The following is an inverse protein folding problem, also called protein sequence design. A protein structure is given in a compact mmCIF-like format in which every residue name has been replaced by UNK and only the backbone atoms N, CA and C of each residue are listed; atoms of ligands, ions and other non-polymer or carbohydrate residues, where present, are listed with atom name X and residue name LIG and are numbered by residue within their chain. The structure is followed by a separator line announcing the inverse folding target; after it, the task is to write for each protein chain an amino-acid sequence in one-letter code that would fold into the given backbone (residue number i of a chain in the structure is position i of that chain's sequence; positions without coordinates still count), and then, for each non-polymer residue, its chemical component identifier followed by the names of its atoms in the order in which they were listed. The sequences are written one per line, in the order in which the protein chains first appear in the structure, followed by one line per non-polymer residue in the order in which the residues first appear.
data_IF_492251775213
#
_entry.id   IF_492251775213
#
_cell.length_a   1.000
_cell.length_b   1.000
_cell.length_c   1.000
_cell.angle_alpha   90.00
_cell.angle_beta   90.00
_cell.angle_gamma   90.00
#
_symmetry.space_group_name_H-M   'P 1'
#
loop_
_entity.id
_entity.type
_entity.pdbx_description
1 polymer ?
#
# COMPACT_ATOMS: atom_id res chain seq x y z
N UNK A 1 1.75 -5.60 -2.23
CA UNK A 1 1.12 -6.56 -1.24
C UNK A 1 0.61 -8.34 -1.86
N UNK A 2 0.68 -8.67 -1.30
CA UNK A 2 0.60 -10.36 -1.62
C UNK A 2 -0.61 -10.83 -0.63
N UNK A 3 -1.93 -10.89 -0.63
CA UNK A 3 -2.85 -10.54 -0.43
C UNK A 3 -3.67 -12.39 -0.08
N UNK A 4 -4.16 -12.87 0.57
CA UNK A 4 -5.25 -14.05 0.37
C UNK A 4 -6.63 -13.52 -0.29
N UNK A 5 -7.70 -14.27 -0.48
CA UNK A 5 -8.60 -14.39 -1.35
C UNK A 5 -9.70 -13.30 -0.09
N UNK A 6 -9.36 -13.97 1.11
CA UNK A 6 -10.13 -13.27 2.28
C UNK A 6 -10.45 -12.28 2.70
N UNK A 7 -8.71 -11.52 2.40
CA UNK A 7 -8.73 -10.14 2.73
C UNK A 7 -9.61 -9.10 1.24
N UNK A 8 -9.98 -9.81 0.47
CA UNK A 8 -10.56 -9.02 -0.91
C UNK A 8 -11.67 -9.14 -0.76
N UNK A 9 -11.94 -10.18 0.42
CA UNK A 9 -13.95 -10.85 0.66
C UNK A 9 -14.53 -9.79 1.70
N UNK A 10 -13.57 -9.26 1.97
CA UNK A 10 -13.21 -8.18 3.52
C UNK A 10 -13.20 -7.17 3.17
N UNK A 11 -13.48 -6.41 2.16
CA UNK A 11 -13.39 -5.13 1.83
C UNK A 11 -15.16 -4.59 1.69
N UNK A 12 -15.63 -5.21 1.30
CA UNK A 12 -17.06 -4.77 0.94
C UNK A 12 -17.61 -4.31 2.37
N UNK A 13 -17.37 -4.99 3.46
CA UNK A 13 -17.56 -5.41 4.95
C UNK A 13 -16.96 -4.37 5.64
N UNK A 14 -15.48 -3.64 5.39
CA UNK A 14 -15.14 -2.69 5.71
C UNK A 14 -15.43 -1.43 5.79
N UNK A 15 -15.39 -0.31 6.69
CA UNK A 15 -16.42 0.85 6.28
C UNK A 15 -14.99 1.77 5.21
N UNK A 16 -16.04 2.45 5.13
CA UNK A 16 -15.04 4.01 4.54
C UNK A 16 -14.17 4.72 4.98
N UNK A 17 -12.94 4.66 4.92
CA UNK A 17 -12.67 5.78 6.06
C UNK A 17 -11.64 6.86 5.54
N UNK A 18 -10.70 7.68 5.79
CA UNK A 18 -10.40 8.72 5.31
C UNK A 18 -10.69 8.96 3.89
N UNK A 19 -11.66 10.32 3.75
CA UNK A 19 -12.13 10.59 2.67
C UNK A 19 -13.00 10.09 1.48
N UNK A 20 -13.68 8.98 2.53
CA UNK A 20 -15.23 8.00 2.27
C UNK A 20 -14.47 6.81 1.37
N UNK A 21 -12.86 6.58 0.94
CA UNK A 21 -12.41 5.66 0.06
C UNK A 21 -12.37 4.20 1.18
N UNK A 22 -13.07 3.30 0.23
CA UNK A 22 -12.71 1.77 0.85
C UNK A 22 -11.38 1.23 0.60
N UNK A 23 -10.28 0.92 1.70
CA UNK A 23 -9.01 1.09 1.55
C UNK A 23 -8.22 -0.70 2.50
N UNK A 24 -7.63 -0.79 1.30
CA UNK A 24 -6.53 -2.21 1.46
C UNK A 24 -6.12 -2.36 2.67
N UNK A 25 -5.69 -1.13 3.40
CA UNK A 25 -5.01 -1.02 4.68
C UNK A 25 -5.93 -1.44 5.63
N UNK A 26 -7.31 -1.14 5.64
CA UNK A 26 -7.94 -1.17 6.91
C UNK A 26 -8.81 -2.69 6.90
N UNK A 27 -8.79 -3.56 5.79
CA UNK A 27 -8.76 -4.72 5.76
C UNK A 27 -7.92 -5.88 6.10
N UNK A 28 -6.62 -5.23 6.48
CA UNK A 28 -5.37 -5.93 6.82
C UNK A 28 -5.97 -5.75 8.21
N UNK A 29 -5.85 -4.32 8.90
CA UNK A 29 -5.90 -3.72 10.43
C UNK A 29 -6.98 -4.96 10.74
N UNK A 30 -7.90 -5.08 10.23
CA UNK A 30 -9.26 -5.98 10.61
C UNK A 30 -9.32 -7.51 11.03
N UNK A 31 -8.13 -7.79 10.39
CA UNK A 31 -7.49 -9.43 9.99
C UNK A 31 -6.25 -9.31 10.97
N UNK A 32 -5.64 -8.31 11.54
CA UNK A 32 -4.39 -8.84 12.38
C UNK A 32 -4.37 -10.11 13.27
N UNK A 33 -5.51 -9.82 13.87
CA UNK A 33 -6.04 -10.97 14.90
C UNK A 33 -6.20 -12.42 14.73
N UNK A 34 -7.18 -12.66 13.23
CA UNK A 34 -6.79 -13.86 12.58
C UNK A 34 -6.22 -14.63 11.62
N UNK A 35 -4.93 -13.61 11.32
CA UNK A 35 -4.98 -14.51 10.46
C UNK A 35 -3.08 -13.55 10.61
N UNK A 36 -1.94 -14.18 10.10
CA UNK A 36 -0.39 -13.79 10.11
C UNK A 36 -0.04 -12.65 9.16
N UNK A 37 0.18 -11.48 9.27
CA UNK A 37 0.79 -10.87 8.41
C UNK A 37 2.00 -10.83 8.44
N UNK A 38 2.80 -10.70 7.70
CA UNK A 38 3.92 -10.53 7.48
C UNK A 38 4.83 -9.16 6.78
N UNK A 39 5.60 -8.92 7.30
CA UNK A 39 6.34 -7.62 6.75
C UNK A 39 7.70 -7.92 5.75
N UNK A 40 7.73 -7.77 4.59
CA UNK A 40 9.02 -8.52 4.23
C UNK A 40 9.81 -6.78 3.88
N UNK A 41 10.92 -6.57 4.19
CA UNK A 41 12.10 -5.56 4.00
C UNK A 41 12.79 -5.51 2.74
N UNK A 42 12.67 -4.50 1.89
CA UNK A 42 12.67 -4.62 0.39
C UNK A 42 14.30 -3.81 0.33
N UNK A 43 15.16 -4.20 -0.35
CA UNK A 43 16.36 -3.79 -0.81
C UNK A 43 16.02 -2.66 -2.20
N UNK A 44 16.85 -1.71 -2.12
CA UNK A 44 16.71 -0.64 -3.21
C UNK A 44 15.91 0.61 -2.91
N UNK A 45 15.17 1.60 -3.61
CA UNK A 45 14.80 3.07 -3.20
C UNK A 45 13.43 2.58 -3.55
N UNK A 46 12.20 3.08 -2.55
CA UNK A 46 10.67 3.39 -2.42
C UNK A 46 10.34 4.88 -3.15
N UNK A 47 9.89 4.69 -4.49
CA UNK A 47 9.23 6.14 -4.73
C UNK A 47 7.76 6.51 -4.85
N UNK A 48 7.65 7.33 -4.41
CA UNK A 48 6.24 8.09 -4.16
C UNK A 48 5.92 8.92 -5.26
N UNK A 49 4.95 8.77 -6.06
CA UNK A 49 4.35 9.71 -7.61
C UNK A 49 3.55 10.45 -6.46
N UNK A 50 2.86 10.01 -5.58
CA UNK A 50 1.11 10.90 -5.54
C UNK A 50 1.04 12.07 -4.80
N UNK A 51 2.62 12.87 -5.43
CA UNK A 51 3.36 14.30 -4.87
C UNK A 51 3.51 14.71 -5.63
N UNK A 52 3.98 16.05 -5.81
CA UNK A 52 4.59 16.85 -7.10
C UNK A 52 5.80 16.39 -6.55
N UNK A 53 6.68 16.70 -5.77
CA UNK A 53 7.88 16.26 -4.81
C UNK A 53 8.22 15.36 -4.80
N UNK A 54 7.76 13.88 -5.00
CA UNK A 54 8.04 12.79 -5.18
C UNK A 54 7.77 12.45 -6.34
N UNK A 55 6.79 13.13 -7.58
CA UNK A 55 7.05 12.81 -8.59
C UNK A 55 8.62 13.00 -9.22
N UNK A 56 8.80 14.58 -8.82
CA UNK A 56 10.12 15.20 -9.14
C UNK A 56 11.27 14.37 -8.99
N UNK A 57 11.10 14.05 -7.72
CA UNK A 57 12.40 13.06 -7.12
C UNK A 57 12.18 11.72 -7.97
N UNK A 58 11.24 11.14 -8.52
CA UNK A 58 11.06 9.87 -9.21
C UNK A 58 11.82 10.26 -10.20
N UNK A 59 11.93 11.49 -11.10
CA UNK A 59 12.14 11.73 -12.51
C UNK A 59 13.89 11.82 -12.45
N UNK A 60 14.27 12.17 -10.93
CA UNK A 60 15.61 12.59 -10.83
C UNK A 60 16.46 11.48 -10.80
N UNK A 61 15.87 10.29 -9.66
CA UNK A 61 16.74 9.11 -9.42
C UNK A 61 16.47 8.22 -10.59
N UNK A 62 15.48 8.09 -11.44
CA UNK A 62 15.19 6.66 -12.56
C UNK A 62 16.20 7.86 -13.91
N UNK A 63 16.03 9.13 -14.19
CA UNK A 63 17.14 9.53 -15.37
C UNK A 63 18.54 10.01 -14.86
N UNK A 64 18.76 9.55 -13.35
CA UNK A 64 20.44 9.86 -13.11
C UNK A 64 21.58 9.49 -14.46
N UNK A 65 21.37 8.39 -14.42
CA UNK A 65 22.29 7.61 -15.73
C UNK A 65 21.85 7.47 -16.63
N UNK A 66 21.03 8.35 -17.38
CA UNK A 66 20.84 8.15 -18.57
C UNK A 66 21.61 9.59 -19.44
#
# INVERSE_FOLDING_TARGET
YIVPRSTIDLLPSVGASHGGEIRLIDALIEQLGSIPIHGLECTGIRLDTGTPEGYARAVQVLTADL
#
